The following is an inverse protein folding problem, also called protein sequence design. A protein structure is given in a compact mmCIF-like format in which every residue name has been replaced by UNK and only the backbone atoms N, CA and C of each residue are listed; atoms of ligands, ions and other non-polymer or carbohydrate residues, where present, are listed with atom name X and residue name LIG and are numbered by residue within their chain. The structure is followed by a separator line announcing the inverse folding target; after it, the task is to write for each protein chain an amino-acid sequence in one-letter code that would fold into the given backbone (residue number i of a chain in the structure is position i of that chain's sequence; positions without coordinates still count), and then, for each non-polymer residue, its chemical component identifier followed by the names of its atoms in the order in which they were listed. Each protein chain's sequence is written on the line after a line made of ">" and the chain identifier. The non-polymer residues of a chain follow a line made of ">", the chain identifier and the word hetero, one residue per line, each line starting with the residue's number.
data_IF_218628757238
#
_entry.id   IF_218628757238
#
_cell.length_a   1.000
_cell.length_b   1.000
_cell.length_c   1.000
_cell.angle_alpha   90.00
_cell.angle_beta   90.00
_cell.angle_gamma   90.00
#
_symmetry.space_group_name_H-M   'P 1'
#
loop_
_entity.id
_entity.type
_entity.pdbx_description
1 polymer ?
#
# COMPACT_ATOMS: atom_id res chain seq x y z
N UNK A 1 -16.59 4.15 22.55
CA UNK A 1 -15.84 5.06 22.39
C UNK A 1 -15.27 4.49 21.02
N UNK A 2 -14.13 5.69 20.40
CA UNK A 2 -13.74 5.73 18.92
C UNK A 2 -13.07 4.04 19.60
N UNK A 3 -13.35 3.63 18.34
CA UNK A 3 -12.29 2.21 18.23
C UNK A 3 -11.18 2.61 17.27
N UNK A 4 -9.92 2.01 17.60
CA UNK A 4 -9.02 2.44 17.43
C UNK A 4 -8.76 0.63 16.39
N UNK A 5 -8.98 1.25 15.08
CA UNK A 5 -8.38 0.22 14.25
C UNK A 5 -6.70 0.12 13.86
N UNK A 6 -6.11 -0.74 13.90
CA UNK A 6 -4.50 -0.57 13.47
C UNK A 6 -4.30 0.15 11.82
N UNK A 7 -3.85 0.80 11.08
CA UNK A 7 -4.21 0.94 10.44
C UNK A 7 -2.42 0.86 9.77
N UNK A 8 -1.86 -0.23 8.90
CA UNK A 8 -0.68 -0.57 8.56
C UNK A 8 -0.74 0.40 6.97
N UNK A 9 0.64 0.91 6.68
CA UNK A 9 0.82 1.28 6.02
C UNK A 9 2.15 1.01 5.01
N UNK A 10 2.32 1.00 3.89
CA UNK A 10 3.46 -0.11 3.29
C UNK A 10 3.69 1.25 2.34
N UNK A 11 5.70 1.51 2.05
CA UNK A 11 5.22 2.52 1.14
C UNK A 11 6.11 2.08 0.35
N UNK A 12 6.18 1.75 -1.32
CA UNK A 12 6.77 1.29 -1.94
C UNK A 12 7.15 2.48 -3.08
N UNK A 13 8.91 2.44 -3.23
CA UNK A 13 8.63 3.65 -4.05
C UNK A 13 9.47 3.39 -5.71
N UNK A 14 9.09 3.85 -6.34
CA UNK A 14 9.88 3.20 -7.77
C UNK A 14 10.65 3.93 -8.17
N UNK A 15 11.83 3.43 -8.70
CA UNK A 15 12.70 4.73 -9.26
C UNK A 15 12.14 5.11 -10.80
N UNK A 16 11.96 6.43 -10.99
CA UNK A 16 11.09 7.36 -12.22
C UNK A 16 10.35 7.14 -12.23
N UNK A 17 9.70 7.10 -10.88
CA UNK A 17 8.12 7.00 -10.76
C UNK A 17 7.54 7.57 -8.77
N UNK A 18 6.54 7.48 -8.65
CA UNK A 18 6.23 8.28 -7.60
C UNK A 18 6.26 6.70 -6.47
N UNK A 19 6.32 7.57 -5.17
CA UNK A 19 5.79 6.69 -4.17
C UNK A 19 4.17 6.27 -3.93
N UNK A 20 4.08 4.32 -3.91
CA UNK A 20 2.87 4.02 -4.02
C UNK A 20 2.65 3.84 -2.41
N UNK A 21 1.54 4.08 -1.94
CA UNK A 21 1.49 3.76 -0.49
C UNK A 21 0.28 2.90 -0.41
N UNK A 22 0.42 1.82 0.52
CA UNK A 22 -0.50 0.48 0.30
C UNK A 22 -1.11 0.54 2.05
N UNK A 23 -2.45 0.66 2.47
CA UNK A 23 -2.66 0.53 3.47
C UNK A 23 -3.76 -0.73 3.56
N UNK A 24 -3.74 -1.10 4.68
CA UNK A 24 -4.54 -1.92 5.15
C UNK A 24 -4.28 -2.35 6.51
N UNK A 25 -5.73 -3.60 7.24
CA UNK A 25 -5.59 -4.11 8.48
C UNK A 25 -4.68 -4.29 9.17
N UNK A 26 -3.29 -5.12 8.51
CA UNK A 26 -2.62 -5.71 8.58
C UNK A 26 -1.52 -5.35 7.47
N UNK A 27 -0.03 -5.77 8.08
CA UNK A 27 1.16 -5.31 7.30
C UNK A 27 0.40 -6.30 5.84
N UNK A 28 0.29 -7.53 5.72
CA UNK A 28 0.35 -8.17 4.50
C UNK A 28 -0.80 -7.70 4.18
N UNK A 29 -1.65 -7.08 4.18
CA UNK A 29 -2.82 -6.38 3.67
C UNK A 29 -2.40 -4.99 3.28
N UNK A 30 -1.48 -4.47 4.03
CA UNK A 30 -0.82 -2.95 3.42
C UNK A 30 -0.10 -3.30 1.91
N UNK A 31 1.04 -4.63 2.58
CA UNK A 31 1.62 -4.47 1.48
C UNK A 31 0.92 -5.37 0.03
N UNK A 32 -0.09 -6.12 0.13
CA UNK A 32 -1.02 -6.68 -1.18
C UNK A 32 -1.47 -5.56 -2.10
N UNK A 33 -2.16 -4.68 -1.17
CA UNK A 33 -2.65 -3.20 -1.82
C UNK A 33 -1.40 -2.34 -2.21
N UNK A 34 -0.28 -2.48 -2.02
CA UNK A 34 0.64 -1.59 -2.30
C UNK A 34 0.96 -2.46 -3.77
N UNK A 35 0.99 -3.91 -3.58
CA UNK A 35 1.56 -4.57 -4.83
C UNK A 35 0.19 -3.96 -5.97
N UNK A 36 -0.53 -4.85 -5.34
CA UNK A 36 -1.46 -4.43 -6.50
C UNK A 36 -1.90 -2.68 -7.27
N UNK A 37 -1.59 -1.84 -6.35
CA UNK A 37 -1.19 -0.31 -7.05
C UNK A 37 0.11 -0.32 -7.85
N UNK A 38 1.07 -1.18 -7.53
CA UNK A 38 1.99 -1.30 -8.22
C UNK A 38 1.71 -2.17 -9.49
N UNK A 39 1.21 -2.94 -9.70
CA UNK A 39 0.93 -4.04 -10.62
C UNK A 39 0.03 -3.34 -11.79
N UNK A 40 -0.97 -2.17 -11.13
CA UNK A 40 -1.69 -1.49 -12.05
C UNK A 40 -0.74 -0.51 -12.82
N UNK A 41 0.13 0.15 -12.41
CA UNK A 41 1.24 1.19 -12.73
C UNK A 41 2.27 0.21 -13.88
N UNK A 42 2.56 -1.03 -13.22
CA UNK A 42 2.75 -1.35 -14.62
C UNK A 42 2.55 -1.98 -15.48
N UNK A 43 1.48 -2.37 -15.41
CA UNK A 43 0.91 -2.80 -16.36
C UNK A 43 -0.35 -2.14 -17.61
N UNK A 44 -0.40 -1.11 -17.29
CA UNK A 44 -0.72 0.16 -18.25
C UNK A 44 0.33 -0.02 -19.33
#
# INVERSE_FOLDING_TARGET
>A
GPQHRPVFKTEVQIPNSKKIIGAGSSKKNAQQNAAFKLLKILNV
#
